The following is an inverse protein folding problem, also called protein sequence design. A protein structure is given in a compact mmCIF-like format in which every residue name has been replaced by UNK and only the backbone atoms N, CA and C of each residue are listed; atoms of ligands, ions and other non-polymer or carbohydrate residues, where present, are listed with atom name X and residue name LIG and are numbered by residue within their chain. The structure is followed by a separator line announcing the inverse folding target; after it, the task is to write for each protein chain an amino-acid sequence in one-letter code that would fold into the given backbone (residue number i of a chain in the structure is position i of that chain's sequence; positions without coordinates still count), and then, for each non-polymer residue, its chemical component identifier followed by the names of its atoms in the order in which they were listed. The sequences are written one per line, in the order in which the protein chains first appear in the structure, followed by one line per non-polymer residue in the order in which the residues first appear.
data_IF_995275527745
#
_entry.id   IF_995275527745
#
_cell.length_a   1.000
_cell.length_b   1.000
_cell.length_c   1.000
_cell.angle_alpha   90.00
_cell.angle_beta   90.00
_cell.angle_gamma   90.00
#
_symmetry.space_group_name_H-M   'P 1'
#
loop_
_entity.id
_entity.type
_entity.pdbx_description
1 polymer ?
#
# COMPACT_ATOMS: atom_id res chain seq x y z
N UNK A 1 -1.75 -3.23 -35.14
CA UNK A 1 -2.09 -3.30 -33.63
C UNK A 1 -3.28 -2.93 -34.00
N UNK A 2 -4.34 -3.89 -33.48
CA UNK A 2 -5.50 -3.19 -33.91
C UNK A 2 -6.24 -2.58 -32.69
N UNK A 3 -6.28 -1.25 -32.37
CA UNK A 3 -6.61 -0.15 -31.50
C UNK A 3 -7.99 -0.26 -31.51
N UNK A 4 -8.73 -1.06 -30.37
CA UNK A 4 -10.14 -1.07 -30.33
C UNK A 4 -10.85 0.18 -30.15
N UNK A 5 -11.77 1.07 -30.53
CA UNK A 5 -12.03 2.41 -30.32
C UNK A 5 -12.67 2.20 -28.82
N UNK A 6 -12.52 2.69 -28.57
CA UNK A 6 -13.30 3.10 -26.41
C UNK A 6 -14.94 3.04 -27.42
N UNK A 7 -15.55 1.88 -27.24
CA UNK A 7 -16.86 2.10 -27.09
C UNK A 7 -17.75 3.02 -25.70
N UNK A 8 -17.74 4.25 -26.14
CA UNK A 8 -18.71 4.63 -24.99
C UNK A 8 -19.66 3.79 -24.79
N UNK A 9 -19.86 3.41 -23.36
CA UNK A 9 -20.98 2.71 -22.97
C UNK A 9 -22.13 3.45 -22.70
N UNK A 10 -23.01 3.66 -23.55
CA UNK A 10 -24.43 4.49 -23.45
C UNK A 10 -24.91 3.92 -22.66
N UNK A 11 -25.11 4.14 -21.71
CA UNK A 11 -26.00 3.49 -20.35
C UNK A 11 -27.13 4.65 -20.32
N UNK A 12 -28.34 4.08 -20.53
CA UNK A 12 -29.30 4.27 -20.87
C UNK A 12 -29.80 5.23 -19.43
N UNK A 13 -29.13 6.76 -19.40
CA UNK A 13 -29.46 7.38 -18.13
C UNK A 13 -31.44 7.68 -17.59
N UNK A 14 -31.70 6.96 -18.21
CA UNK A 14 -33.44 7.03 -18.07
C UNK A 14 -33.76 6.57 -16.72
N UNK A 15 -33.39 6.30 -15.76
CA UNK A 15 -33.97 5.72 -14.54
C UNK A 15 -33.45 6.81 -13.05
N UNK A 16 -33.38 7.99 -13.44
CA UNK A 16 -33.70 8.85 -12.61
C UNK A 16 -33.96 10.27 -12.92
N UNK A 17 -35.48 10.43 -12.33
CA UNK A 17 -35.92 11.96 -12.64
C UNK A 17 -34.77 13.04 -12.37
N UNK A 18 -33.94 13.33 -11.66
CA UNK A 18 -32.70 14.29 -11.34
C UNK A 18 -31.18 13.89 -12.24
N UNK A 19 -31.03 15.17 -12.71
CA UNK A 19 -30.10 15.21 -13.40
C UNK A 19 -28.69 14.77 -12.71
N UNK A 20 -27.72 14.76 -13.69
CA UNK A 20 -26.47 14.25 -12.89
C UNK A 20 -26.05 15.40 -11.53
N UNK A 21 -26.11 16.42 -12.20
CA UNK A 21 -25.62 17.96 -11.33
C UNK A 21 -26.87 17.95 -10.09
N UNK A 22 -28.07 17.58 -10.29
CA UNK A 22 -28.76 17.14 -8.47
C UNK A 22 -28.32 16.45 -7.87
N UNK A 23 -27.48 15.32 -9.15
CA UNK A 23 -27.04 14.28 -7.91
C UNK A 23 -26.08 14.82 -7.50
N UNK A 24 -24.89 15.25 -7.91
CA UNK A 24 -23.63 15.97 -6.96
C UNK A 24 -24.22 16.79 -5.80
N UNK A 25 -24.67 18.15 -6.60
CA UNK A 25 -25.40 18.60 -5.26
C UNK A 25 -25.48 18.20 -3.78
N UNK A 26 -26.64 17.01 -4.22
CA UNK A 26 -27.07 16.44 -2.96
C UNK A 26 -26.48 15.73 -2.58
N UNK A 27 -25.14 14.76 -2.85
CA UNK A 27 -24.00 14.61 -2.56
C UNK A 27 -22.84 15.18 -1.73
N UNK A 28 -22.62 16.42 -1.83
CA UNK A 28 -21.85 17.55 -1.58
C UNK A 28 -22.67 18.01 -0.82
N UNK A 29 -23.90 18.52 -0.39
CA UNK A 29 -24.87 18.76 0.72
C UNK A 29 -24.69 17.81 1.87
N UNK A 30 -24.17 16.53 2.16
CA UNK A 30 -23.96 15.62 2.79
C UNK A 30 -23.14 15.97 3.73
N UNK A 31 -22.98 15.20 5.12
CA UNK A 31 -21.85 15.23 6.15
C UNK A 31 -20.88 13.99 4.89
N UNK A 32 -19.55 13.92 5.16
CA UNK A 32 -18.53 13.68 3.95
C UNK A 32 -17.35 13.85 5.57
N UNK A 33 -17.49 13.50 6.81
CA UNK A 33 -16.38 13.21 7.18
C UNK A 33 -16.14 11.94 8.17
N UNK A 34 -16.91 10.77 8.29
CA UNK A 34 -17.18 9.35 8.19
C UNK A 34 -16.40 8.95 9.27
N UNK A 35 -16.62 10.13 10.17
CA UNK A 35 -15.81 9.71 12.02
C UNK A 35 -16.55 8.14 12.44
N UNK A 36 -15.69 7.41 12.85
CA UNK A 36 -15.70 6.21 13.57
C UNK A 36 -16.17 4.85 12.83
N UNK A 37 -15.95 5.47 11.34
CA UNK A 37 -16.27 4.00 10.38
C UNK A 37 -14.78 3.71 10.21
N UNK A 38 -14.72 1.90 10.02
CA UNK A 38 -14.23 1.25 9.83
C UNK A 38 -13.54 1.29 8.13
N UNK A 39 -11.94 2.30 7.95
CA UNK A 39 -11.79 2.79 6.63
C UNK A 39 -10.44 1.46 6.53
N UNK A 40 -10.67 0.06 7.68
CA UNK A 40 -9.49 -1.10 7.70
C UNK A 40 -9.59 -2.03 6.99
N UNK A 41 -11.11 -2.09 6.09
CA UNK A 41 -11.60 -3.20 4.88
C UNK A 41 -10.73 -3.43 4.06
N UNK A 42 -10.29 -4.48 3.55
CA UNK A 42 -10.10 -4.96 2.34
C UNK A 42 -8.37 -4.70 2.11
N UNK A 43 -7.90 -3.62 1.28
CA UNK A 43 -6.52 -3.98 1.17
C UNK A 43 -6.03 -2.31 1.54
N UNK A 44 -7.34 -1.60 2.21
CA UNK A 44 -7.02 -0.01 2.59
C UNK A 44 -5.87 0.31 3.71
N UNK A 45 -5.75 -0.94 4.13
CA UNK A 45 -4.20 -0.61 5.26
C UNK A 45 -3.50 -1.56 4.91
N UNK A 46 -3.16 -1.74 4.01
CA UNK A 46 -1.54 -2.47 3.63
C UNK A 46 -0.60 -1.88 3.66
N UNK A 47 -0.41 -0.49 3.36
CA UNK A 47 0.61 0.36 3.50
C UNK A 47 -0.06 1.76 4.18
N UNK A 48 0.84 2.09 4.70
CA UNK A 48 0.97 3.76 4.95
C UNK A 48 1.39 4.32 3.89
N UNK A 49 0.50 5.42 3.60
CA UNK A 49 0.75 6.44 2.78
C UNK A 49 0.11 7.89 3.20
N UNK A 50 0.63 9.13 2.55
CA UNK A 50 0.28 10.33 3.24
C UNK A 50 -1.12 10.80 2.75
N UNK A 51 -1.53 11.39 3.29
CA UNK A 51 -2.65 12.15 2.80
C UNK A 51 -3.85 11.30 2.13
N UNK A 52 -3.91 10.43 3.11
CA UNK A 52 -5.35 9.30 2.48
C UNK A 52 -6.60 9.58 2.67
N UNK A 53 -7.58 10.02 2.20
CA UNK A 53 -9.02 10.05 2.59
C UNK A 53 -9.60 8.78 2.76
N UNK A 54 -10.81 8.98 3.82
CA UNK A 54 -11.30 7.43 4.35
C UNK A 54 -11.83 6.84 2.73
N UNK A 55 -11.83 5.50 2.61
CA UNK A 55 -12.23 5.14 1.31
C UNK A 55 -14.11 5.11 1.38
N UNK A 56 -15.00 5.21 2.25
CA UNK A 56 -16.30 5.73 2.16
C UNK A 56 -16.64 6.89 1.27
N UNK A 57 -15.52 8.11 1.28
CA UNK A 57 -16.15 8.94 0.21
C UNK A 57 -15.84 8.43 -0.78
N UNK A 58 -14.57 7.88 -1.38
CA UNK A 58 -14.99 7.83 -3.10
C UNK A 58 -16.04 6.84 -3.71
N UNK A 59 -16.10 5.58 -2.51
CA UNK A 59 -17.18 4.58 -2.48
C UNK A 59 -18.96 5.49 -2.61
N UNK A 60 -18.95 6.08 -2.10
CA UNK A 60 -20.06 6.81 -1.85
C UNK A 60 -20.51 7.53 -3.39
N UNK A 61 -19.60 8.78 -3.96
CA UNK A 61 -19.48 9.09 -5.06
C UNK A 61 -19.76 8.24 -5.94
N UNK A 62 -18.74 7.23 -6.35
CA UNK A 62 -18.98 6.19 -7.28
C UNK A 62 -20.03 5.40 -7.32
N UNK A 63 -21.00 5.10 -6.13
CA UNK A 63 -21.70 4.47 -6.44
C UNK A 63 -23.14 5.28 -6.72
N UNK A 64 -23.21 6.24 -6.22
CA UNK A 64 -23.89 7.43 -6.45
C UNK A 64 -24.23 8.24 -8.11
N UNK A 65 -23.03 8.14 -8.92
CA UNK A 65 -22.98 8.88 -9.95
C UNK A 65 -22.44 8.24 -11.31
N UNK A 66 -22.14 6.70 -10.78
CA UNK A 66 -21.64 5.35 -12.15
C UNK A 66 -22.42 4.41 -11.60
N UNK A 67 -22.72 3.79 -13.07
CA UNK A 67 -22.93 2.83 -13.14
C UNK A 67 -22.19 1.52 -13.17
N UNK A 68 -22.35 -0.15 -12.89
CA UNK A 68 -21.44 -1.14 -12.95
C UNK A 68 -21.16 -1.07 -14.35
N UNK A 69 -19.88 -1.44 -14.41
CA UNK A 69 -18.88 -1.25 -15.94
C UNK A 69 -18.00 0.08 -16.34
N UNK A 70 -19.00 0.96 -15.69
CA UNK A 70 -18.23 2.39 -16.30
C UNK A 70 -17.07 2.88 -15.27
N UNK A 71 -16.21 3.79 -16.06
CA UNK A 71 -14.50 4.03 -16.00
C UNK A 71 -14.52 5.28 -14.92
N UNK A 72 -14.09 4.99 -14.17
CA UNK A 72 -13.79 6.03 -12.86
C UNK A 72 -12.23 6.41 -12.62
N UNK A 73 -11.89 7.72 -13.46
CA UNK A 73 -10.41 8.45 -13.14
C UNK A 73 -10.34 8.94 -12.14
N UNK A 74 -9.26 8.73 -11.74
CA UNK A 74 -8.42 9.82 -9.98
C UNK A 74 -7.06 9.75 -10.99
N UNK A 75 -6.89 11.46 -11.06
CA UNK A 75 -5.87 12.09 -12.03
C UNK A 75 -4.60 12.26 -10.70
N UNK A 76 -4.35 11.91 -9.49
CA UNK A 76 -3.57 12.15 -8.42
C UNK A 76 -4.15 10.75 -7.39
N UNK A 77 -3.93 9.56 -7.81
CA UNK A 77 -4.65 8.55 -7.16
C UNK A 77 -3.93 8.15 -5.69
N UNK A 78 -2.56 8.57 -5.48
CA UNK A 78 -2.10 8.40 -4.11
C UNK A 78 -1.74 7.05 -4.06
N UNK A 79 -2.27 6.00 -3.26
CA UNK A 79 -2.21 4.57 -2.64
C UNK A 79 -3.27 3.86 -3.15
N UNK A 80 -4.08 4.64 -4.34
CA UNK A 80 -4.97 3.90 -4.86
C UNK A 80 -6.91 3.66 -4.38
N UNK A 81 -7.01 4.30 -3.35
CA UNK A 81 -8.36 4.58 -2.86
C UNK A 81 -9.17 4.30 -3.86
N UNK A 82 -8.99 5.41 -4.31
CA UNK A 82 -10.44 5.72 -5.50
C UNK A 82 -10.34 4.50 -6.61
N UNK A 83 -9.24 3.51 -6.93
CA UNK A 83 -8.99 2.98 -8.10
C UNK A 83 -9.56 1.07 -7.41
N UNK A 84 -9.38 1.12 -6.25
CA UNK A 84 -9.93 0.35 -5.43
C UNK A 84 -11.23 0.38 -5.40
N UNK A 85 -11.29 1.35 -4.75
CA UNK A 85 -12.98 1.61 -4.42
C UNK A 85 -13.88 1.00 -5.72
N UNK A 86 -13.60 1.37 -7.47
CA UNK A 86 -13.97 1.28 -7.89
C UNK A 86 -14.06 0.68 -8.31
N UNK A 87 -12.87 -0.67 -8.49
CA UNK A 87 -12.75 -1.83 -8.46
C UNK A 87 -13.62 -2.94 -7.73
N UNK A 88 -14.27 -2.49 -6.22
CA UNK A 88 -14.72 -2.92 -5.24
C UNK A 88 -16.15 -2.97 -5.58
N UNK A 89 -16.27 -1.22 -6.43
CA UNK A 89 -17.67 -1.40 -6.79
C UNK A 89 -18.14 -1.96 -8.28
N UNK A 90 -17.44 -2.77 -8.82
CA UNK A 90 -18.07 -3.22 -10.24
C UNK A 90 -17.32 -1.84 -11.50
N UNK A 91 -16.42 -1.29 -11.30
CA UNK A 91 -16.13 -0.32 -12.60
C UNK A 91 -14.78 -0.32 -12.59
N UNK A 92 -14.29 0.50 -13.75
CA UNK A 92 -12.73 0.13 -14.18
C UNK A 92 -12.20 1.48 -13.70
N UNK A 93 -11.40 0.94 -12.72
CA UNK A 93 -10.66 2.23 -11.68
C UNK A 93 -9.31 2.71 -13.16
N UNK A 94 -9.33 4.07 -13.26
CA UNK A 94 -8.28 4.31 -13.81
C UNK A 94 -7.22 5.82 -12.65
N UNK A 95 -5.94 4.97 -12.46
CA UNK A 95 -5.53 5.93 -11.82
C UNK A 95 -4.17 6.53 -12.35
N UNK A 96 -3.60 8.11 -11.90
CA UNK A 96 -2.37 8.30 -12.39
C UNK A 96 -1.66 9.19 -10.99
N UNK A 97 -0.37 8.55 -11.24
CA UNK A 97 0.56 9.23 -10.15
C UNK A 97 1.67 9.08 -10.57
N UNK A 98 2.92 10.22 -9.90
CA UNK A 98 4.03 10.34 -10.01
C UNK A 98 5.16 9.33 -9.39
N UNK A 99 4.17 9.07 -8.33
CA UNK A 99 4.87 8.28 -7.42
C UNK A 99 5.07 6.96 -7.96
N UNK A 100 6.26 6.18 -7.84
CA UNK A 100 6.07 4.56 -8.21
C UNK A 100 5.88 3.67 -7.16
N UNK A 101 5.87 4.07 -6.02
CA UNK A 101 5.34 3.39 -4.72
C UNK A 101 4.08 3.14 -5.26
N UNK A 102 3.50 4.87 -5.12
CA UNK A 102 1.83 4.82 -5.76
C UNK A 102 1.11 3.67 -6.57
N UNK A 103 1.88 3.50 -7.55
CA UNK A 103 1.50 2.55 -8.72
C UNK A 103 1.49 1.41 -8.52
N UNK A 104 2.78 0.97 -7.57
CA UNK A 104 3.26 -0.42 -7.12
C UNK A 104 1.95 -0.96 -6.20
N UNK A 105 1.73 0.29 -5.16
CA UNK A 105 0.58 0.10 -4.13
C UNK A 105 -0.78 -0.07 -4.69
N UNK A 106 -1.32 0.28 -5.55
CA UNK A 106 -2.29 0.35 -6.27
C UNK A 106 -2.32 -0.83 -6.82
N UNK A 107 -1.62 -1.00 -7.50
CA UNK A 107 -1.49 -1.94 -8.24
C UNK A 107 -1.65 -3.51 -7.67
N UNK A 108 -1.24 -3.62 -6.46
CA UNK A 108 -1.15 -4.71 -5.42
C UNK A 108 -2.24 -4.95 -5.21
N UNK A 109 -3.39 -3.70 -4.16
CA UNK A 109 -4.74 -3.63 -3.64
C UNK A 109 -5.52 -4.25 -4.99
N UNK A 110 -5.36 -3.98 -5.88
CA UNK A 110 -6.56 -4.86 -7.09
C UNK A 110 -6.06 -6.07 -7.63
N UNK A 111 -4.38 -6.05 -7.63
CA UNK A 111 -4.33 -7.87 -7.84
C UNK A 111 -4.99 -8.96 -7.40
N UNK A 112 -5.43 -9.54 -7.72
CA UNK A 112 -6.04 -11.19 -6.91
C UNK A 112 -4.78 -11.82 -6.61
N UNK A 113 -4.97 -12.42 -5.58
CA UNK A 113 -3.83 -13.64 -5.05
C UNK A 113 -5.01 -14.67 -3.97
N UNK A 114 -4.40 -16.12 -4.43
CA UNK A 114 -4.55 -16.93 -3.51
C UNK A 114 -4.36 -16.38 -1.97
N UNK A 115 -5.00 -16.53 -1.14
CA UNK A 115 -4.49 -16.26 0.28
C UNK A 115 -3.66 -17.30 0.70
N UNK A 116 -4.32 -19.20 0.88
CA UNK A 116 -3.39 -20.00 0.97
C UNK A 116 -1.87 -20.01 0.54
N UNK A 117 -1.82 -19.38 -1.08
CA UNK A 117 -0.47 -19.42 -1.63
C UNK A 117 0.23 -17.94 -0.96
N UNK A 118 -0.44 -17.03 -0.38
CA UNK A 118 0.05 -15.72 0.52
C UNK A 118 0.72 -16.33 1.82
N UNK A 119 -0.30 -17.34 2.22
CA UNK A 119 0.19 -17.77 3.69
C UNK A 119 1.76 -18.89 3.49
N UNK A 120 1.39 -19.51 2.85
CA UNK A 120 2.68 -20.56 2.39
C UNK A 120 3.69 -19.92 2.12
N UNK A 121 3.67 -19.07 1.05
CA UNK A 121 4.86 -18.55 0.80
C UNK A 121 5.39 -17.21 1.99
N UNK A 122 4.61 -16.82 2.64
CA UNK A 122 4.93 -15.72 4.01
C UNK A 122 5.41 -16.70 4.87
N UNK A 123 5.02 -17.76 5.15
CA UNK A 123 5.53 -18.97 6.04
C UNK A 123 6.87 -19.31 5.72
N UNK A 124 7.13 -19.60 4.28
CA UNK A 124 8.51 -20.13 3.79
C UNK A 124 9.49 -18.78 3.81
N UNK A 125 9.12 -17.68 3.89
CA UNK A 125 9.95 -16.27 3.56
C UNK A 125 10.50 -16.22 5.25
N UNK A 126 9.62 -16.66 5.97
CA UNK A 126 10.02 -16.39 7.62
C UNK A 126 10.95 -17.36 8.22
N UNK A 127 10.77 -18.51 7.84
CA UNK A 127 11.76 -19.64 7.81
C UNK A 127 13.08 -19.53 7.20
N UNK A 128 12.90 -19.24 6.46
CA UNK A 128 13.90 -19.11 5.82
C UNK A 128 14.97 -17.91 6.03
N UNK A 129 14.18 -16.64 5.88
CA UNK A 129 14.86 -15.60 6.65
C UNK A 129 15.56 -15.66 8.41
N UNK A 130 14.55 -16.47 9.69
CA UNK A 130 14.85 -16.86 10.39
C UNK A 130 16.40 -17.77 10.49
N UNK A 131 16.37 -18.71 9.79
CA UNK A 131 17.95 -19.76 9.48
C UNK A 131 18.53 -19.19 9.15
N UNK A 132 18.39 -18.01 7.72
CA UNK A 132 19.61 -17.52 7.53
C UNK A 132 20.17 -16.40 8.36
N UNK A 133 19.58 -15.63 9.35
CA UNK A 133 20.22 -14.78 10.04
C UNK A 133 20.63 -15.39 11.37
N UNK A 134 20.58 -16.92 11.49
CA UNK A 134 21.37 -17.71 12.08
C UNK A 134 22.45 -18.26 12.15
N UNK A 135 22.22 -18.59 11.12
CA UNK A 135 23.35 -20.10 10.80
C UNK A 135 24.24 -19.30 9.31
N UNK A 136 23.50 -18.80 8.89
CA UNK A 136 24.29 -18.06 7.68
C UNK A 136 24.71 -16.42 7.88
N UNK A 137 24.71 -16.24 8.86
CA UNK A 137 24.85 -14.66 9.55
C UNK A 137 26.28 -13.91 8.61
N UNK A 138 27.68 -14.48 8.69
CA UNK A 138 28.60 -14.02 7.97
C UNK A 138 28.63 -14.24 6.36
N UNK A 139 27.32 -14.58 5.89
CA UNK A 139 27.12 -14.76 4.67
C UNK A 139 25.98 -13.58 4.42
N UNK A 140 25.67 -13.10 4.88
CA UNK A 140 24.71 -11.60 4.97
C UNK A 140 25.12 -11.00 5.28
N UNK A 141 25.80 -10.73 6.45
CA UNK A 141 27.30 -9.52 6.74
C UNK A 141 28.09 -8.87 5.07
N UNK A 142 28.21 -9.97 4.41
CA UNK A 142 29.13 -9.95 3.20
C UNK A 142 28.37 -9.42 2.13
N UNK A 143 27.27 -9.41 1.94
CA UNK A 143 26.16 -9.22 1.17
C UNK A 143 26.09 -7.95 1.41
N UNK A 144 25.92 -7.23 2.81
CA UNK A 144 25.26 -6.29 3.75
C UNK A 144 26.19 -5.34 2.95
N UNK A 145 28.05 -5.61 2.85
CA UNK A 145 28.91 -4.97 2.43
C UNK A 145 29.04 -4.83 1.29
N UNK A 146 28.66 -5.47 0.15
CA UNK A 146 28.38 -4.55 -1.02
C UNK A 146 27.48 -4.79 -1.87
N UNK A 147 26.29 -4.92 -1.08
CA UNK A 147 24.83 -4.15 -1.61
C UNK A 147 24.63 -3.07 -2.25
N UNK A 148 25.24 -1.93 -1.45
CA UNK A 148 25.32 -0.73 -1.49
C UNK A 148 26.30 -0.13 -1.93
N UNK A 149 26.23 1.58 -2.46
CA UNK A 149 27.51 2.54 -3.01
C UNK A 149 27.47 2.54 -1.19
N UNK A 150 28.71 3.70 -1.07
CA UNK A 150 29.05 4.02 0.17
C UNK A 150 27.86 5.29 0.78
N UNK A 151 27.51 6.08 0.05
CA UNK A 151 26.15 6.85 0.49
C UNK A 151 25.15 6.84 0.84
N UNK A 152 24.82 5.27 0.24
CA UNK A 152 23.15 4.21 0.56
C UNK A 152 23.86 3.99 2.05
N UNK A 153 24.94 3.09 1.96
CA UNK A 153 25.41 2.10 2.86
C UNK A 153 25.50 3.24 4.47
N UNK A 154 25.72 4.70 3.78
CA UNK A 154 25.83 5.46 5.14
C UNK A 154 24.29 6.08 5.81
N UNK A 155 23.62 5.88 4.87
CA UNK A 155 21.91 6.29 5.12
C UNK A 155 21.30 5.13 5.75
N UNK A 156 21.79 3.58 5.78
CA UNK A 156 21.48 2.64 5.96
C UNK A 156 22.03 2.60 7.31
N UNK A 157 23.22 2.55 7.78
CA UNK A 157 23.81 2.60 8.85
C UNK A 157 23.08 3.80 9.98
N UNK A 158 22.69 4.75 9.59
CA UNK A 158 22.40 5.74 10.40
C UNK A 158 20.67 5.70 10.63
N UNK A 159 20.17 5.20 10.06
CA UNK A 159 18.43 4.66 10.17
C UNK A 159 18.40 3.26 10.43
N UNK A 160 19.04 1.87 10.83
CA UNK A 160 19.03 0.98 11.33
C UNK A 160 20.19 0.58 11.87
N UNK A 161 19.80 -0.48 13.28
CA UNK A 161 20.83 -1.03 13.70
C UNK A 161 21.58 -2.31 12.92
N UNK A 162 22.77 -2.63 13.19
CA UNK A 162 23.42 -3.67 12.64
C UNK A 162 22.71 -4.65 12.44
N UNK A 163 21.76 -5.12 13.57
CA UNK A 163 21.11 -6.83 14.05
C UNK A 163 19.89 -6.39 12.88
N UNK A 164 19.34 -5.24 13.30
CA UNK A 164 18.10 -4.58 12.22
C UNK A 164 18.58 -5.18 10.65
N UNK A 165 19.61 -4.75 10.00
CA UNK A 165 20.44 -4.87 8.85
C UNK A 165 20.44 -6.06 8.02
N UNK A 166 20.56 -7.37 9.48
CA UNK A 166 20.65 -8.54 9.24
C UNK A 166 19.47 -8.87 8.99
N UNK A 167 18.58 -8.75 9.53
CA UNK A 167 17.11 -9.42 9.54
C UNK A 167 16.40 -9.00 8.35
N UNK A 168 16.26 -7.20 8.59
CA UNK A 168 16.15 -6.99 6.98
C UNK A 168 16.54 -7.16 5.61
N UNK A 169 17.53 -8.01 5.40
CA UNK A 169 18.56 -8.43 4.22
C UNK A 169 18.38 -9.80 4.41
N UNK A 170 18.25 -10.61 5.53
CA UNK A 170 17.61 -11.88 5.57
C UNK A 170 16.04 -11.85 4.58
N UNK A 171 15.20 -11.06 4.95
CA UNK A 171 13.75 -11.12 4.62
C UNK A 171 13.92 -10.92 3.14
N UNK A 172 14.18 -9.70 2.97
CA UNK A 172 14.20 -8.59 1.21
C UNK A 172 14.87 -9.93 0.19
N UNK A 173 16.24 -11.09 0.32
CA UNK A 173 16.77 -12.02 -0.20
C UNK A 173 16.08 -13.14 -0.13
N UNK A 174 15.14 -13.67 0.71
CA UNK A 174 14.19 -14.39 0.28
C UNK A 174 12.69 -13.84 -0.71
N UNK A 175 12.62 -12.34 -0.45
CA UNK A 175 11.37 -11.95 -1.08
C UNK A 175 12.02 -11.45 -2.61
N UNK A 176 13.20 -11.44 -3.33
CA UNK A 176 13.93 -10.97 -4.33
C UNK A 176 13.67 -12.48 -5.22
N UNK A 177 13.58 -13.77 -4.53
CA UNK A 177 13.82 -14.91 -5.25
C UNK A 177 12.52 -15.52 -5.82
N UNK A 178 11.44 -14.67 -5.27
CA UNK A 178 10.32 -15.01 -5.68
C UNK A 178 9.98 -14.85 -7.37
N UNK A 179 9.66 -15.88 -7.96
CA UNK A 179 9.47 -15.47 -9.59
C UNK A 179 8.22 -15.36 -9.53
N UNK A 180 7.08 -15.36 -9.35
CA UNK A 180 5.48 -14.56 -9.33
C UNK A 180 5.67 -13.03 -8.80
N UNK A 181 5.55 -12.02 -9.79
CA UNK A 181 6.05 -10.33 -9.82
C UNK A 181 5.25 -10.33 -8.62
N UNK A 182 3.38 -11.05 -8.83
CA UNK A 182 2.42 -10.79 -8.10
C UNK A 182 2.40 -10.56 -6.29
N UNK A 183 3.12 -11.91 -6.06
CA UNK A 183 3.65 -12.23 -5.02
C UNK A 183 5.07 -11.49 -4.67
N UNK A 184 5.93 -11.30 -5.49
CA UNK A 184 6.87 -10.73 -4.79
C UNK A 184 6.67 -9.07 -4.49
N UNK A 185 5.59 -8.18 -5.16
CA UNK A 185 5.31 -7.45 -5.63
C UNK A 185 4.49 -7.12 -3.94
N UNK A 186 3.47 -7.68 -3.97
CA UNK A 186 3.04 -8.13 -2.40
C UNK A 186 3.79 -7.73 -1.16
N UNK A 187 4.81 -8.72 -1.00
CA UNK A 187 5.87 -9.27 -0.11
C UNK A 187 6.33 -7.95 -0.20
N UNK A 188 7.17 -7.63 -0.79
CA UNK A 188 7.88 -5.93 -1.06
C UNK A 188 7.48 -4.92 -0.33
N UNK A 189 5.63 -4.86 -0.45
CA UNK A 189 4.92 -3.63 0.21
C UNK A 189 4.82 -4.39 1.29
N UNK A 190 4.74 -5.03 1.70
CA UNK A 190 4.89 -5.59 3.59
C UNK A 190 5.60 -5.76 3.84
N UNK A 191 7.24 -5.66 3.25
CA UNK A 191 8.86 -5.38 3.91
C UNK A 191 8.66 -4.11 4.47
N UNK A 192 7.96 -3.15 2.78
CA UNK A 192 8.37 -1.74 2.87
C UNK A 192 7.54 -0.73 3.82
N UNK A 193 6.28 -1.56 4.85
CA UNK A 193 5.49 -1.15 5.24
C UNK A 193 5.82 -1.68 7.02
N UNK A 194 6.55 -2.21 7.19
CA UNK A 194 7.42 -2.56 8.45
C UNK A 194 8.69 -1.33 8.80
N UNK A 195 8.89 -0.76 7.46
CA UNK A 195 10.07 0.16 7.95
C UNK A 195 9.21 1.66 8.26
N UNK A 196 8.16 1.79 7.31
CA UNK A 196 7.87 3.19 7.85
C UNK A 196 6.54 2.48 8.66
N UNK A 197 7.11 3.10 10.15
CA UNK A 197 5.86 3.03 11.00
C UNK A 197 5.52 4.48 11.89
N UNK A 198 4.52 4.92 12.72
CA UNK A 198 4.48 6.09 13.10
C UNK A 198 5.36 5.84 14.69
N UNK A 199 5.11 4.43 15.30
CA UNK A 199 5.63 4.59 16.52
C UNK A 199 6.31 2.99 16.74
N UNK A 200 7.55 2.83 17.11
CA UNK A 200 8.28 1.62 17.57
C UNK A 200 8.33 0.61 16.53
N UNK A 201 8.67 1.14 15.32
CA UNK A 201 9.04 0.31 14.14
C UNK A 201 10.74 -0.20 14.08
N UNK A 202 11.09 -0.87 13.11
CA UNK A 202 12.16 -1.61 13.16
C UNK A 202 13.46 -0.39 12.93
N UNK A 203 13.63 0.51 12.44
CA UNK A 203 14.37 1.73 12.33
C UNK A 203 14.60 2.52 13.47
N UNK A 204 15.31 3.35 13.38
CA UNK A 204 15.61 4.48 14.18
C UNK A 204 15.35 5.58 14.71
N UNK A 205 14.40 5.88 13.68
CA UNK A 205 13.64 6.88 13.36
C UNK A 205 12.24 6.75 14.33
N UNK A 206 11.90 8.15 14.21
CA UNK A 206 10.65 8.44 14.93
C UNK A 206 9.37 8.99 13.87
N UNK A 207 8.35 8.71 13.67
CA UNK A 207 7.04 9.34 12.75
C UNK A 207 7.51 9.33 11.47
N UNK A 208 7.94 7.91 10.76
CA UNK A 208 8.20 7.94 9.64
C UNK A 208 7.16 8.65 8.42
N UNK A 209 5.91 8.20 9.26
CA UNK A 209 4.66 8.11 8.05
C UNK A 209 3.73 9.48 7.99
N UNK A 210 4.49 10.49 8.89
CA UNK A 210 3.61 11.87 8.90
C UNK A 210 4.24 13.11 9.04
N UNK A 211 5.74 13.04 9.09
CA UNK A 211 6.87 14.08 9.17
C UNK A 211 7.90 13.93 8.55
N UNK A 212 8.84 14.93 9.01
CA UNK A 212 10.27 14.74 8.89
C UNK A 212 10.98 13.71 10.01
N UNK A 213 11.54 12.40 9.68
CA UNK A 213 11.56 11.49 10.88
C UNK A 213 13.13 11.85 11.79
N UNK A 214 12.60 11.71 12.64
CA UNK A 214 13.71 12.30 13.70
C UNK A 214 14.54 10.85 14.57
N UNK A 215 15.42 10.64 14.78
CA UNK A 215 16.55 9.65 15.39
C UNK A 215 16.34 9.69 16.46
N UNK A 216 15.99 8.49 17.08
CA UNK A 216 16.10 7.99 18.45
C UNK A 216 17.58 8.36 19.00
N UNK A 217 17.66 8.84 20.14
CA UNK A 217 18.83 9.39 21.00
C UNK A 217 19.40 8.63 22.33
N UNK A 218 17.87 7.23 22.57
CA UNK A 218 18.19 6.24 23.25
C UNK A 218 17.71 5.11 22.65
N UNK A 219 18.46 4.15 22.63
CA UNK A 219 17.62 3.17 22.20
C UNK A 219 18.10 1.70 22.86
N UNK A 220 16.97 1.01 22.91
CA UNK A 220 16.96 -0.60 23.59
C UNK A 220 16.76 -1.53 22.25
N UNK A 221 17.25 -2.76 22.27
CA UNK A 221 17.25 -3.64 22.04
C UNK A 221 16.00 -4.82 22.52
N UNK A 222 15.66 -5.52 22.25
CA UNK A 222 14.29 -6.50 22.47
C UNK A 222 14.66 -7.06 24.11
N UNK A 223 16.11 -6.71 24.49
CA UNK A 223 16.07 -7.58 25.83
C UNK A 223 16.86 -6.41 26.73
N UNK A 224 16.45 -4.99 26.40
CA UNK A 224 16.43 -4.08 27.24
C UNK A 224 17.81 -3.51 27.65
N UNK A 225 18.61 -3.80 26.94
CA UNK A 225 19.96 -3.03 26.62
C UNK A 225 20.43 -2.36 25.87
N UNK A 226 20.98 -1.30 26.04
CA UNK A 226 21.20 -0.56 25.59
C UNK A 226 22.06 -0.58 24.08
N UNK A 227 21.34 -0.17 22.86
CA UNK A 227 22.32 -0.23 21.88
C UNK A 227 22.57 1.05 21.03
N UNK A 228 22.04 2.65 21.62
CA UNK A 228 22.69 3.80 21.56
C UNK A 228 22.05 4.70 22.83
N UNK A 229 23.13 5.31 23.06
CA UNK A 229 22.85 6.23 24.26
C UNK A 229 23.09 6.04 24.94
N UNK A 230 24.53 5.57 25.55
CA UNK A 230 24.66 5.05 26.63
C UNK A 230 24.98 6.62 27.84
N UNK A 231 25.43 7.57 27.25
CA UNK A 231 25.97 8.66 28.10
C UNK A 231 24.63 9.38 28.02
N UNK A 232 23.34 8.96 27.73
CA UNK A 232 21.69 9.65 28.20
C UNK A 232 21.25 9.29 29.10
N UNK A 233 21.52 7.90 29.49
CA UNK A 233 20.89 6.93 30.91
C UNK A 233 20.92 7.27 31.84
N UNK A 234 20.30 7.80 32.79
CA UNK A 234 20.09 8.01 34.17
C UNK A 234 20.38 9.27 34.33
N UNK A 235 20.34 10.63 33.26
CA UNK A 235 20.17 11.76 33.32
C UNK A 235 18.98 12.33 33.57
N UNK A 236 18.76 13.32 34.12
CA UNK A 236 17.19 13.70 35.45
C UNK A 236 16.37 14.29 34.21
N UNK A 237 16.60 14.21 32.61
CA UNK A 237 15.71 14.75 31.89
C UNK A 237 14.51 14.68 31.62
N UNK A 238 13.40 14.54 31.71
CA UNK A 238 11.90 14.78 31.67
C UNK A 238 11.47 14.25 30.17
N UNK A 239 12.61 15.24 29.33
CA UNK A 239 12.84 14.99 27.95
C UNK A 239 13.27 13.41 27.13
N UNK A 240 14.66 12.85 28.01
CA UNK A 240 15.02 11.66 27.74
C UNK A 240 14.02 10.42 27.37
N UNK A 241 12.53 9.96 27.98
CA UNK A 241 11.41 9.34 27.89
C UNK A 241 10.90 9.55 26.38
N UNK A 242 11.13 10.58 25.70
CA UNK A 242 10.31 11.08 24.62
C UNK A 242 11.57 10.52 23.42
N UNK A 243 12.58 10.58 23.86
CA UNK A 243 13.57 10.21 22.77
C UNK A 243 14.29 8.71 23.00
N UNK A 244 13.45 8.28 23.53
CA UNK A 244 13.74 6.82 23.69
C UNK A 244 13.30 5.67 22.92
N UNK A 245 14.19 4.37 22.40
CA UNK A 245 12.56 3.64 21.10
C UNK A 245 13.49 2.28 21.78
N UNK A 246 12.29 1.43 21.75
CA UNK A 246 12.93 -0.33 21.71
C UNK A 246 12.71 -0.62 19.99
N UNK A 247 13.34 -1.30 19.78
CA UNK A 247 13.44 -1.86 18.43
C UNK A 247 12.54 -3.09 18.61
N UNK A 248 11.62 -3.17 17.72
CA UNK A 248 11.33 -4.46 16.93
C UNK A 248 11.74 -5.54 16.43
N UNK A 249 11.16 -6.59 16.31
CA UNK A 249 11.71 -7.75 15.31
C UNK A 249 11.42 -7.40 14.13
N UNK A 250 12.11 -7.12 12.63
CA UNK A 250 12.03 -7.11 11.63
C UNK A 250 10.97 -8.48 11.30
N UNK A 251 11.35 -9.81 11.60
CA UNK A 251 10.71 -10.91 11.56
C UNK A 251 9.70 -11.21 11.95
N UNK A 252 9.18 -10.74 13.28
CA UNK A 252 7.82 -10.41 13.99
C UNK A 252 6.94 -9.45 13.17
N UNK A 253 7.66 -8.31 13.09
CA UNK A 253 6.80 -6.75 12.26
C UNK A 253 6.30 -7.62 10.77
N UNK A 254 7.09 -8.08 10.09
CA UNK A 254 6.57 -8.67 8.85
C UNK A 254 5.61 -9.90 8.89
N UNK A 255 5.82 -10.81 10.05
CA UNK A 255 4.83 -11.52 9.92
C UNK A 255 3.80 -10.75 10.40
N UNK A 256 3.34 -10.08 11.41
CA UNK A 256 2.09 -9.34 11.92
C UNK A 256 1.10 -8.37 10.55
N UNK A 257 2.54 -8.02 9.92
CA UNK A 257 1.97 -7.42 8.22
C UNK A 257 1.10 -8.02 7.38
N UNK A 258 2.29 -9.33 6.72
CA UNK A 258 1.66 -9.96 6.47
C UNK A 258 0.51 -10.74 6.75
N UNK A 259 0.05 -11.34 8.20
CA UNK A 259 -1.64 -11.83 8.73
C UNK A 259 -2.20 -11.01 8.21
N UNK A 260 -2.05 -9.22 8.83
CA UNK A 260 -3.34 -8.06 8.77
C UNK A 260 -3.37 -7.93 7.26
N UNK A 261 -2.12 -7.81 5.89
CA UNK A 261 -2.62 -8.36 4.92
C UNK A 261 -3.66 -8.98 3.92
N UNK A 262 -3.22 -10.43 4.88
CA UNK A 262 -4.04 -11.75 4.54
C UNK A 262 -5.62 -11.88 4.85
N UNK A 263 -5.82 -10.43 5.86
CA UNK A 263 -7.11 -10.84 6.37
C UNK A 263 -7.54 -9.96 5.31
N UNK A 264 -6.95 -8.72 4.55
CA UNK A 264 -7.48 -7.96 3.64
C UNK A 264 -7.72 -8.38 2.45
N UNK A 265 -7.28 -9.50 2.49
CA UNK A 265 -7.56 -10.21 0.79
C UNK A 265 -8.48 -11.00 1.14
N UNK A 266 -8.79 -11.78 2.27
CA UNK A 266 -9.99 -12.56 2.19
C UNK A 266 -11.36 -12.03 2.26
N UNK A 267 -11.51 -10.49 3.06
CA UNK A 267 -12.69 -9.58 2.81
C UNK A 267 -12.46 -8.79 1.57
N UNK A 268 -11.37 -9.09 0.28
CA UNK A 268 -11.80 -8.38 -0.86
C UNK A 268 -12.48 -9.61 -2.00
N UNK A 269 -12.59 -10.92 -1.43
CA UNK A 269 -13.27 -12.36 -1.92
C UNK A 269 -12.68 -12.40 -3.46
N UNK A 270 -11.69 -12.75 -4.16
CA UNK A 270 -10.95 -12.30 -5.21
C UNK A 270 -11.49 -13.75 -6.18
N UNK A 271 -12.00 -14.52 -5.67
CA UNK A 271 -12.11 -15.93 -6.28
C UNK A 271 -14.00 -15.42 -7.10
N UNK A 272 -14.60 -14.45 -6.05
CA UNK A 272 -15.88 -13.84 -7.13
C UNK A 272 -15.51 -13.38 -8.11
N UNK A 273 -15.66 -13.76 -9.04
CA UNK A 273 -16.03 -13.11 -9.88
C UNK A 273 -17.02 -11.46 -9.42
N UNK A 274 -16.40 -10.37 -9.75
CA UNK A 274 -17.34 -9.33 -9.04
C UNK A 274 -18.46 -9.42 -9.48
N UNK A 275 -19.62 -10.30 -8.32
CA UNK A 275 -21.21 -10.83 -8.70
C UNK A 275 -21.73 -9.69 -9.90
N UNK A 276 -21.32 -8.25 -9.67
CA UNK A 276 -21.82 -7.27 -10.56
C UNK A 276 -21.46 -7.24 -12.03
N UNK A 277 -20.16 -8.25 -12.50
CA UNK A 277 -19.39 -8.12 -13.61
C UNK A 277 -20.05 -9.47 -14.78
N UNK A 278 -21.03 -10.24 -13.69
CA UNK A 278 -21.22 -11.57 -14.29
C UNK A 278 -21.94 -11.04 -15.26
N UNK A 279 -22.41 -11.22 -16.71
CA UNK A 279 -23.39 -10.82 -17.55
C UNK A 279 -23.79 -9.47 -18.33
N UNK A 280 -22.27 -8.64 -17.73
CA UNK A 280 -22.35 -7.88 -18.07
C UNK A 280 -21.07 -7.48 -19.51
N UNK A 281 -19.82 -8.55 -19.19
CA UNK A 281 -19.37 -8.90 -20.21
C UNK A 281 -19.76 -10.78 -20.73
N UNK A 282 -19.52 -10.80 -22.10
CA UNK A 282 -20.34 -11.72 -22.56
C UNK A 282 -19.42 -13.31 -22.16
N UNK A 283 -20.21 -14.24 -22.59
CA UNK A 283 -20.08 -15.48 -22.34
C UNK A 283 -18.37 -15.87 -22.03
N UNK A 284 -18.20 -16.08 -20.90
CA UNK A 284 -16.59 -15.85 -20.29
C UNK A 284 -16.29 -14.09 -19.50
N UNK A 285 -16.28 -13.78 -18.39
CA UNK A 285 -16.00 -12.73 -17.58
C UNK A 285 -14.36 -12.97 -18.45
N UNK A 286 -14.28 -12.11 -19.39
CA UNK A 286 -12.22 -11.84 -19.01
C UNK A 286 -12.20 -11.20 -18.63
N UNK A 287 -11.06 -11.70 -17.26
CA UNK A 287 -10.63 -11.06 -15.76
C UNK A 287 -10.28 -9.60 -16.12
N UNK A 288 -11.03 -8.34 -15.76
CA UNK A 288 -9.77 -7.18 -16.09
C UNK A 288 -8.47 -7.48 -15.53
N UNK A 289 -7.57 -7.51 -16.34
CA UNK A 289 -6.07 -8.09 -14.86
C UNK A 289 -5.36 -6.45 -14.77
N UNK A 290 -5.32 -6.04 -14.03
CA UNK A 290 -4.76 -4.78 -13.68
C UNK A 290 -3.41 -4.80 -14.33
N UNK A 291 -3.07 -3.63 -15.14
CA UNK A 291 -1.96 -3.34 -15.17
C UNK A 291 -1.56 -1.83 -14.94
N UNK A 292 -0.07 -1.69 -15.34
CA UNK A 292 0.91 -0.14 -15.15
C UNK A 292 1.12 0.08 -16.84
N UNK A 293 0.90 1.42 -16.84
CA UNK A 293 1.37 1.44 -18.34
C UNK A 293 2.05 2.68 -17.75
N UNK A 294 3.58 3.06 -18.49
CA UNK A 294 4.31 4.01 -18.10
C UNK A 294 3.52 5.55 -19.53
N UNK A 295 2.83 6.74 -18.69
CA UNK A 295 2.13 7.43 -19.90
C UNK A 295 2.84 8.53 -19.26
N UNK A 296 2.59 9.70 -20.76
CA UNK A 296 2.61 11.06 -20.38
C UNK A 296 1.12 11.16 -20.25
N UNK A 297 1.04 12.27 -19.16
CA UNK A 297 -0.22 13.02 -19.32
C UNK A 297 -0.54 14.18 -19.97
N UNK A 298 0.39 14.61 -20.38
CA UNK A 298 0.33 15.51 -21.76
C UNK A 298 -0.01 14.73 -22.84
N UNK A 299 -0.25 13.74 -23.31
CA UNK A 299 -0.74 13.24 -24.74
C UNK A 299 -2.08 12.11 -24.44
N UNK A 300 -2.61 12.45 -22.88
CA UNK A 300 -4.06 11.60 -22.88
C UNK A 300 -4.98 12.03 -24.01
N UNK A 301 -5.92 11.01 -25.11
CA UNK A 301 -6.41 11.75 -25.70
C UNK A 301 -7.66 11.62 -24.47
N UNK A 302 -8.12 12.92 -23.87
CA UNK A 302 -9.30 13.09 -23.27
C UNK A 302 -10.01 13.83 -24.76
N UNK A 303 -11.76 13.18 -24.63
CA UNK A 303 -12.41 14.19 -25.34
C UNK A 303 -12.88 15.60 -24.81
N UNK A 304 -13.11 16.32 -25.69
CA UNK A 304 -13.50 17.70 -25.45
C UNK A 304 -14.81 17.90 -24.42
N UNK A 305 -15.29 17.04 -23.89
CA UNK A 305 -16.83 16.54 -22.70
C UNK A 305 -16.05 16.46 -21.97
N UNK A 306 -14.89 16.18 -21.53
CA UNK A 306 -14.20 15.51 -20.07
C UNK A 306 -14.42 16.66 -18.62
N UNK A 307 -15.22 16.14 -18.14
CA UNK A 307 -14.94 16.95 -16.88
C UNK A 307 -14.14 16.41 -15.52
N UNK A 308 -13.38 17.57 -15.33
CA UNK A 308 -11.95 17.77 -14.52
C UNK A 308 -12.67 18.04 -13.15
N UNK A 309 -12.53 16.80 -11.96
CA UNK A 309 -13.36 17.18 -10.65
C UNK A 309 -11.50 16.77 -10.10
N UNK A 310 -11.01 18.42 -9.91
CA UNK A 310 -10.01 18.20 -9.32
C UNK A 310 -10.32 18.60 -7.25
N UNK A 311 -10.56 17.38 -6.50
CA UNK A 311 -10.54 17.68 -5.00
C UNK A 311 -9.52 17.30 -4.82
N UNK A 312 -9.16 18.73 -4.30
CA UNK A 312 -8.07 19.40 -3.22
C UNK A 312 -8.53 18.72 -2.19
N UNK A 313 -7.40 18.34 -0.79
CA UNK A 313 -7.92 18.99 0.42
C UNK A 313 -7.27 20.46 0.84
N UNK A 314 -8.01 20.69 1.54
CA UNK A 314 -7.65 22.16 2.10
C UNK A 314 -6.13 22.08 2.62
#
# INVERSE_FOLDING_TARGET
MSVYPPRLLTVDTDKTEKSYRERLIALLSQDLDFHGKDSGYASHNFHSFPAKFPPQLPRKFIEALTAPGDAVLDPMMGSGTTVLEAFLAGRRGIGFDIDPLALMLSKSKVTPLDVRQVGQIGNEILKQAESASRERRNELEKILEERWDSKTRSFVDYWFAHETQIELLALITQIEQIEDVRFRTFFQLAFSAIIITKSGGVSLAFDLAHTRPHRAKVVFDRTGKIVMGNDLVGKPSRRIKFLTKTLRSPLKEFEKRVQQNLKGLLESKPDRIQPYLEGLLEHEPERIEPYIMLGNAQSLPLDDSSVELIVTSP
#
